data_IF_527617351247
#
_entry.id   IF_527617351247
#
_cell.length_a   1.000
_cell.length_b   1.000
_cell.length_c   1.000
_cell.angle_alpha   90.00
_cell.angle_beta   90.00
_cell.angle_gamma   90.00
#
_symmetry.space_group_name_H-M   'P 1'
#
loop_
_entity.id
_entity.type
_entity.pdbx_description
1 polymer ?
#
# COMPACT_ATOMS: atom_id res chain seq x y z
N UNK A 1 3.40 -30.13 18.76
CA UNK A 1 2.15 -28.32 18.80
C UNK A 1 1.48 -28.84 20.08
N UNK A 2 1.46 -28.62 21.12
CA UNK A 2 0.52 -27.95 21.99
C UNK A 2 -0.39 -27.25 22.58
N UNK A 3 -1.34 -27.60 22.54
CA UNK A 3 -2.95 -27.11 23.15
C UNK A 3 -2.33 -25.85 24.10
N UNK A 4 -1.38 -26.04 24.98
CA UNK A 4 -1.29 -25.59 26.08
C UNK A 4 0.11 -24.53 25.70
N UNK A 5 0.43 -24.43 25.00
CA UNK A 5 1.57 -23.37 24.71
C UNK A 5 0.51 -22.03 24.39
N UNK A 6 0.83 -21.09 25.02
CA UNK A 6 0.42 -19.53 25.00
C UNK A 6 0.46 -19.43 23.54
N UNK A 7 1.68 -19.43 23.03
CA UNK A 7 1.79 -18.61 21.86
C UNK A 7 1.01 -19.35 20.59
N UNK A 8 1.02 -20.58 20.73
CA UNK A 8 0.03 -20.94 19.68
C UNK A 8 -1.45 -20.89 19.78
N UNK A 9 -1.75 -20.53 20.75
CA UNK A 9 -3.23 -20.13 20.77
C UNK A 9 -3.23 -18.42 20.81
N UNK A 10 -2.44 -17.24 20.44
CA UNK A 10 -1.89 -16.15 20.54
C UNK A 10 -2.07 -16.21 18.56
N UNK A 11 -0.83 -16.71 18.10
CA UNK A 11 -0.86 -17.56 17.05
C UNK A 11 -1.96 -17.47 16.10
N UNK A 12 -3.09 -18.47 16.54
CA UNK A 12 -4.13 -19.15 16.33
C UNK A 12 -5.50 -17.59 15.80
N UNK A 13 -5.43 -17.01 16.95
CA UNK A 13 -6.33 -15.94 17.51
C UNK A 13 -5.68 -14.58 16.00
N UNK A 14 -4.56 -14.52 16.17
CA UNK A 14 -3.91 -13.18 14.89
C UNK A 14 -4.36 -13.62 14.02
N UNK A 15 -3.95 -14.98 13.66
CA UNK A 15 -4.23 -15.53 12.18
C UNK A 15 -5.91 -15.32 12.02
N UNK A 16 -6.84 -15.84 12.51
CA UNK A 16 -8.25 -15.75 12.41
C UNK A 16 -8.98 -14.57 12.40
N UNK A 17 -8.65 -13.75 13.52
CA UNK A 17 -8.81 -12.89 14.41
C UNK A 17 -9.01 -11.58 13.23
N UNK A 18 -7.81 -11.94 12.58
CA UNK A 18 -7.39 -10.59 11.50
C UNK A 18 -8.51 -10.71 10.32
N UNK A 19 -8.27 -12.14 9.94
CA UNK A 19 -8.63 -13.00 8.68
C UNK A 19 -10.47 -12.62 8.59
N UNK A 20 -11.05 -12.83 9.88
CA UNK A 20 -12.40 -12.65 9.94
C UNK A 20 -12.90 -10.82 10.33
N UNK A 21 -12.22 -10.05 11.10
CA UNK A 21 -12.37 -8.64 10.20
C UNK A 21 -12.56 -7.90 9.23
N UNK A 22 -11.21 -8.49 8.57
CA UNK A 22 -11.12 -8.43 7.45
C UNK A 22 -12.43 -8.93 6.28
N UNK A 23 -13.07 -10.27 6.30
CA UNK A 23 -13.95 -10.87 6.05
C UNK A 23 -15.41 -9.97 6.58
N UNK A 24 -15.45 -9.81 7.70
CA UNK A 24 -16.75 -8.63 8.20
C UNK A 24 -16.96 -7.49 7.35
N UNK A 25 -15.50 -7.00 7.67
CA UNK A 25 -14.93 -5.22 7.10
C UNK A 25 -15.63 -5.49 5.28
N UNK A 26 -14.98 -6.31 4.61
CA UNK A 26 -15.70 -6.87 2.94
C UNK A 26 -16.95 -6.88 3.00
N UNK A 27 -17.66 -7.52 4.00
CA UNK A 27 -19.23 -8.00 3.75
C UNK A 27 -19.88 -6.56 4.35
N UNK A 28 -19.66 -5.92 5.45
CA UNK A 28 -20.62 -4.91 5.49
C UNK A 28 -20.36 -3.72 4.44
N UNK A 29 -19.20 -3.88 3.97
CA UNK A 29 -19.30 -2.35 2.66
C UNK A 29 -19.86 -3.25 1.82
N UNK A 30 -19.58 -4.25 1.05
CA UNK A 30 -20.54 -4.66 -0.31
C UNK A 30 -22.37 -4.40 0.29
N UNK A 31 -22.36 -4.75 1.49
CA UNK A 31 -23.73 -4.37 1.97
C UNK A 31 -24.30 -3.10 1.85
N UNK A 32 -23.50 -2.17 1.78
CA UNK A 32 -23.78 -0.90 1.85
C UNK A 32 -23.86 -0.05 0.07
N UNK A 33 -23.28 -1.26 -0.46
CA UNK A 33 -24.06 -0.81 -1.88
C UNK A 33 -25.17 -1.01 -2.51
N UNK A 34 -26.08 -1.24 -1.82
CA UNK A 34 -28.03 -1.60 -1.68
C UNK A 34 -28.51 -0.29 -1.58
N UNK A 35 -27.20 0.71 -0.76
CA UNK A 35 -27.85 2.16 -0.33
C UNK A 35 -28.49 3.00 -1.36
N UNK A 36 -29.77 4.02 -1.17
CA UNK A 36 -29.67 5.29 -1.35
C UNK A 36 -28.70 5.86 -1.25
N UNK A 37 -27.82 6.93 -2.60
CA UNK A 37 -27.16 7.11 -2.49
C UNK A 37 -27.52 8.67 -2.06
N UNK A 38 -26.46 9.69 -1.38
CA UNK A 38 -26.69 10.99 -0.99
C UNK A 38 -27.58 11.92 -1.72
N UNK A 39 -28.37 12.80 -2.00
CA UNK A 39 -28.53 14.02 -3.07
C UNK A 39 -27.49 14.44 -3.74
N UNK A 40 -25.87 15.14 -2.79
CA UNK A 40 -24.92 15.65 -3.42
C UNK A 40 -24.18 14.96 -4.54
N UNK A 41 -24.49 13.46 -4.48
CA UNK A 41 -23.47 12.65 -5.22
C UNK A 41 -24.53 11.57 -6.30
N UNK A 42 -25.77 11.70 -6.24
CA UNK A 42 -27.08 11.09 -6.83
C UNK A 42 -27.06 11.10 -8.37
N UNK A 43 -26.71 12.33 -8.58
CA UNK A 43 -26.74 12.70 -10.11
C UNK A 43 -25.55 11.62 -10.45
N UNK A 44 -24.25 11.77 -10.34
CA UNK A 44 -22.85 10.70 -10.66
C UNK A 44 -22.97 9.41 -11.23
N UNK A 45 -24.29 8.83 -10.15
CA UNK A 45 -24.22 7.83 -10.54
C UNK A 45 -25.64 7.12 -10.72
N UNK A 46 -26.13 7.40 -12.59
CA UNK A 46 -26.86 6.62 -13.04
C UNK A 46 -27.07 5.43 -12.79
N UNK A 47 -28.70 4.46 -12.82
CA UNK A 47 -28.42 3.34 -12.86
C UNK A 47 -27.80 2.74 -13.44
N UNK A 48 -27.34 2.58 -14.84
CA UNK A 48 -26.31 1.87 -15.43
C UNK A 48 -24.81 2.15 -14.26
N UNK A 49 -24.31 2.95 -14.36
CA UNK A 49 -23.37 3.24 -13.17
C UNK A 49 -23.31 3.09 -12.19
N UNK A 50 -24.46 2.81 -11.43
CA UNK A 50 -24.65 1.66 -9.94
C UNK A 50 -24.72 0.48 -10.37
N UNK A 51 -24.83 -0.30 -11.42
CA UNK A 51 -24.46 -1.59 -11.48
C UNK A 51 -23.42 -1.77 -12.17
N UNK A 52 -22.85 -1.06 -12.79
CA UNK A 52 -21.17 -1.70 -13.27
C UNK A 52 -20.68 -1.21 -12.08
N UNK A 53 -20.93 -0.18 -10.96
CA UNK A 53 -20.02 -0.31 -10.19
C UNK A 53 -20.50 -1.56 -8.83
N UNK A 54 -21.54 -2.24 -8.71
CA UNK A 54 -21.76 -2.95 -7.62
C UNK A 54 -21.18 -4.57 -8.31
N UNK A 55 -21.05 -4.83 -9.89
CA UNK A 55 -20.89 -5.51 -10.59
C UNK A 55 -19.06 -6.10 -10.35
N UNK A 56 -18.56 -4.72 -10.26
CA UNK A 56 -16.83 -4.63 -10.44
C UNK A 56 -16.58 -4.69 -8.95
N UNK A 57 -17.07 -4.19 -8.12
CA UNK A 57 -16.79 -4.40 -6.56
C UNK A 57 -17.37 -5.50 -5.85
N UNK A 58 -18.03 -6.44 -6.53
CA UNK A 58 -18.29 -8.11 -5.91
C UNK A 58 -17.17 -8.87 -6.56
N UNK A 59 -17.28 -8.26 -8.14
CA UNK A 59 -15.83 -9.39 -8.48
C UNK A 59 -14.75 -9.38 -7.88
N UNK A 60 -14.09 -8.27 -7.34
CA UNK A 60 -12.70 -7.74 -6.75
C UNK A 60 -12.96 -8.49 -5.72
N UNK A 61 -14.38 -8.01 -4.39
CA UNK A 61 -14.40 -8.78 -3.11
C UNK A 61 -14.30 -10.31 -3.15
N UNK A 62 -14.69 -11.23 -4.59
CA UNK A 62 -14.67 -12.69 -4.69
C UNK A 62 -13.66 -12.96 -4.96
N UNK A 63 -12.59 -12.15 -5.64
CA UNK A 63 -11.00 -12.31 -5.62
C UNK A 63 -10.54 -12.04 -4.22
N UNK A 64 -10.67 -11.39 -3.74
CA UNK A 64 -9.93 -11.17 -2.42
C UNK A 64 -9.95 -12.12 -1.79
N UNK A 65 -11.68 -12.28 -0.87
CA UNK A 65 -11.96 -13.58 -0.36
C UNK A 65 -10.84 -14.84 -0.99
N UNK A 66 -11.03 -15.34 -2.20
CA UNK A 66 -10.68 -16.59 -2.57
C UNK A 66 -9.04 -16.65 -2.54
N UNK A 67 -8.44 -15.35 -2.65
CA UNK A 67 -7.23 -14.90 -2.52
C UNK A 67 -6.59 -15.71 -0.73
N UNK A 68 -7.71 -14.50 0.19
CA UNK A 68 -7.17 -14.80 1.26
C UNK A 68 -7.74 -15.74 1.69
N UNK A 69 -8.58 -16.89 1.30
CA UNK A 69 -8.47 -17.96 1.80
C UNK A 69 -7.29 -18.90 1.08
N UNK A 70 -6.80 -19.17 0.21
CA UNK A 70 -6.23 -19.75 -0.31
C UNK A 70 -4.48 -19.55 0.81
N UNK A 71 -4.21 -18.37 0.75
CA UNK A 71 -3.65 -17.90 1.59
C UNK A 71 -3.21 -18.25 3.06
N UNK A 72 -4.99 -17.91 4.12
CA UNK A 72 -4.65 -19.01 5.26
C UNK A 72 -4.45 -20.38 4.68
N UNK A 73 -5.32 -21.32 3.76
CA UNK A 73 -4.91 -22.74 3.47
C UNK A 73 -3.44 -22.50 3.55
N UNK A 74 -2.71 -22.05 2.67
CA UNK A 74 -1.04 -22.25 2.91
C UNK A 74 -0.05 -22.33 4.25
N UNK A 75 -1.01 -21.04 4.68
CA UNK A 75 -0.56 -20.76 6.53
C UNK A 75 -0.44 -21.66 6.87
N UNK A 76 -2.08 -22.55 7.33
CA UNK A 76 -2.86 -23.22 7.90
C UNK A 76 -2.19 -24.80 7.54
N UNK A 77 -1.65 -25.07 6.31
CA UNK A 77 -1.68 -26.14 5.57
C UNK A 77 0.92 -25.94 6.14
N UNK A 78 1.41 -25.15 5.94
CA UNK A 78 2.87 -24.91 6.82
C UNK A 78 2.53 -25.20 8.16
N UNK A 79 2.10 -25.07 8.60
CA UNK A 79 1.77 -24.93 10.28
C UNK A 79 1.67 -26.34 10.85
N UNK A 80 0.35 -27.17 10.30
CA UNK A 80 0.28 -28.23 10.94
C UNK A 80 0.49 -28.95 10.36
N UNK A 81 1.38 -29.51 9.20
CA UNK A 81 2.23 -30.22 8.92
C UNK A 81 3.40 -30.45 9.32
N UNK A 82 3.95 -29.03 10.09
CA UNK A 82 5.40 -29.16 10.57
C UNK A 82 5.87 -28.71 9.45
N UNK A 83 5.54 -27.91 8.22
CA UNK A 83 6.00 -27.56 7.10
C UNK A 83 6.80 -26.70 7.55
N UNK A 84 7.13 -25.33 8.73
CA UNK A 84 7.97 -24.70 8.94
C UNK A 84 9.27 -25.13 9.52
N UNK A 85 9.02 -26.40 10.57
CA UNK A 85 10.41 -27.21 10.86
C UNK A 85 10.81 -27.85 9.73
N UNK A 86 10.31 -28.18 8.65
CA UNK A 86 11.09 -29.37 7.72
C UNK A 86 11.86 -27.77 7.06
N UNK A 87 11.44 -26.91 6.53
CA UNK A 87 11.58 -25.86 5.64
C UNK A 87 13.36 -25.63 6.27
N UNK A 88 13.00 -25.30 7.54
CA UNK A 88 14.08 -25.21 8.97
C UNK A 88 15.26 -25.92 8.57
N UNK A 89 14.75 -27.29 8.41
CA UNK A 89 15.91 -28.35 9.01
C UNK A 89 16.49 -28.56 7.47
N UNK A 90 15.34 -28.60 6.62
CA UNK A 90 15.92 -28.52 4.82
C UNK A 90 17.06 -27.55 4.60
N UNK A 91 16.26 -26.41 5.20
CA UNK A 91 17.84 -25.03 4.94
C UNK A 91 18.78 -24.81 5.43
N UNK A 92 18.83 -25.01 6.59
CA UNK A 92 20.19 -25.60 7.49
C UNK A 92 21.20 -26.62 7.38
N UNK A 93 20.60 -28.44 6.31
CA UNK A 93 21.57 -29.10 5.86
C UNK A 93 22.06 -28.49 4.43
N UNK A 94 21.39 -27.50 3.60
CA UNK A 94 22.19 -27.05 2.58
C UNK A 94 22.82 -25.60 2.74
N UNK A 95 22.96 -25.08 3.87
CA UNK A 95 23.56 -23.42 3.85
C UNK A 95 24.34 -23.86 5.12
N UNK A 96 25.45 -22.94 4.97
CA UNK A 96 25.83 -22.71 6.04
C UNK A 96 25.96 -21.44 6.51
N UNK A 97 25.47 -21.35 8.39
CA UNK A 97 25.39 -20.46 9.42
C UNK A 97 24.06 -19.93 8.75
N UNK A 98 23.45 -19.34 10.09
CA UNK A 98 22.27 -18.40 10.20
C UNK A 98 22.12 -17.83 9.29
N UNK A 99 22.83 -16.68 8.96
CA UNK A 99 21.97 -15.82 7.71
C UNK A 99 21.74 -16.61 6.48
N UNK A 100 22.42 -17.49 6.32
CA UNK A 100 22.09 -17.98 4.62
C UNK A 100 20.95 -19.03 4.64
N UNK A 101 21.11 -19.67 6.19
CA UNK A 101 19.69 -20.61 6.30
C UNK A 101 18.33 -19.62 6.36
N UNK A 102 18.66 -18.69 6.92
CA UNK A 102 17.39 -17.68 7.31
C UNK A 102 16.79 -16.70 5.68
N UNK A 103 17.89 -16.29 4.84
CA UNK A 103 17.74 -16.22 3.42
C UNK A 103 16.82 -16.94 2.89
N UNK A 104 17.44 -18.23 2.90
CA UNK A 104 16.87 -19.60 2.14
C UNK A 104 15.67 -19.92 2.87
N UNK A 105 14.60 -20.17 4.02
CA UNK A 105 13.83 -20.02 4.35
C UNK A 105 12.72 -19.34 4.23
N UNK A 106 13.35 -17.69 3.82
CA UNK A 106 12.54 -16.64 4.01
C UNK A 106 12.16 -16.75 2.02
N UNK A 107 12.83 -17.12 1.38
CA UNK A 107 12.78 -17.08 0.16
C UNK A 107 11.97 -18.52 -0.17
N UNK A 108 11.93 -19.34 0.36
CA UNK A 108 11.03 -20.96 0.22
C UNK A 108 9.80 -20.30 0.55
N UNK A 109 9.25 -19.37 2.13
CA UNK A 109 8.25 -19.02 2.17
C UNK A 109 7.30 -17.99 1.32
N UNK A 110 8.34 -17.33 1.02
CA UNK A 110 7.59 -15.86 0.32
C UNK A 110 7.68 -16.37 -1.31
N UNK A 111 8.48 -16.87 -1.88
CA UNK A 111 8.22 -17.85 -3.26
C UNK A 111 6.58 -18.86 -3.19
N UNK A 112 6.29 -19.93 -2.25
CA UNK A 112 4.99 -19.93 -2.38
C UNK A 112 3.93 -19.60 -1.89
N UNK A 113 4.53 -18.10 -0.91
CA UNK A 113 2.89 -17.08 -0.98
C UNK A 113 2.86 -16.37 -2.38
N UNK A 114 4.16 -16.13 -3.07
CA UNK A 114 4.11 -15.43 -4.41
C UNK A 114 3.02 -16.39 -5.47
N UNK A 115 3.59 -17.88 -5.54
CA UNK A 115 2.61 -18.52 -6.59
C UNK A 115 1.58 -18.80 -5.86
N UNK A 116 0.90 -18.89 -5.04
CA UNK A 116 -0.28 -18.74 -4.18
C UNK A 116 -1.36 -17.51 -5.08
N UNK A 117 -0.52 -16.62 -4.28
CA UNK A 117 -0.96 -14.78 -5.01
C UNK A 117 -1.26 -14.79 -6.51
N UNK A 118 -0.41 -15.40 -6.75
CA UNK A 118 -0.09 -14.87 -8.49
C UNK A 118 -1.31 -15.08 -9.71
N UNK A 119 -2.20 -16.57 -9.35
CA UNK A 119 -3.10 -16.63 -10.18
C UNK A 119 -4.47 -15.77 -10.35
N UNK A 120 -4.64 -15.19 -8.51
CA UNK A 120 -5.24 -14.23 -7.90
C UNK A 120 -5.19 -12.58 -8.81
N UNK A 121 -3.76 -12.50 -8.60
CA UNK A 121 -3.53 -11.27 -9.62
C UNK A 121 -3.70 -11.21 -10.72
N UNK A 122 -3.54 -12.39 -11.57
CA UNK A 122 -3.50 -12.39 -12.81
C UNK A 122 -4.97 -12.29 -13.18
N UNK A 123 -5.66 -13.02 -12.67
CA UNK A 123 -7.48 -13.30 -12.40
C UNK A 123 -7.68 -11.67 -12.15
N UNK A 124 -7.58 -10.74 -11.10
CA UNK A 124 -7.58 -9.31 -10.90
C UNK A 124 -7.64 -8.72 -12.23
N UNK A 125 -6.49 -8.66 -12.61
CA UNK A 125 -5.72 -7.82 -13.73
C UNK A 125 -6.80 -7.98 -15.06
N UNK A 126 -6.18 -9.51 -15.60
CA UNK A 126 -7.02 -9.66 -16.83
C UNK A 126 -8.54 -10.09 -16.99
N UNK A 127 -8.82 -10.57 -15.41
CA UNK A 127 -10.62 -10.98 -15.42
C UNK A 127 -11.21 -9.62 -15.08
N UNK A 128 -10.81 -9.19 -13.90
CA UNK A 128 -11.71 -8.02 -13.26
C UNK A 128 -11.73 -7.11 -13.93
N UNK A 129 -10.70 -6.38 -13.37
CA UNK A 129 -9.63 -4.83 -14.23
C UNK A 129 -10.30 -5.04 -15.87
N UNK A 130 -10.14 -5.71 -16.95
CA UNK A 130 -10.61 -5.70 -18.30
C UNK A 130 -11.83 -6.28 -18.42
N UNK A 131 -12.55 -6.96 -17.69
CA UNK A 131 -14.06 -6.70 -17.80
C UNK A 131 -14.08 -5.29 -17.66
N UNK A 132 -14.11 -4.47 -16.94
CA UNK A 132 -14.95 -3.50 -16.00
C UNK A 132 -13.54 -2.18 -17.33
N UNK A 133 -13.12 -2.21 -18.03
CA UNK A 133 -12.21 -1.91 -19.02
C UNK A 133 -11.37 -0.78 -18.38
N UNK A 134 -10.81 -1.46 -17.29
CA UNK A 134 -9.53 -0.87 -16.35
C UNK A 134 -8.23 -0.99 -16.75
N UNK A 135 -8.41 -2.58 -16.94
CA UNK A 135 -6.60 -2.96 -17.77
C UNK A 135 -6.56 -2.72 -19.71
N UNK A 136 -5.73 -2.27 -19.43
CA UNK A 136 -4.90 -1.51 -20.04
C UNK A 136 -3.18 -2.40 -20.34
N UNK A 137 -2.77 -3.24 -19.85
CA UNK A 137 -1.52 -4.49 -19.09
C UNK A 137 -1.71 -5.34 -20.29
N UNK A 138 -0.49 -5.55 -20.84
CA UNK A 138 -0.59 -6.85 -21.68
C UNK A 138 0.41 -7.90 -20.91
N UNK A 139 0.10 -9.25 -21.02
CA UNK A 139 0.45 -10.12 -20.60
C UNK A 139 2.35 -10.20 -20.38
N UNK A 140 2.44 -9.58 -21.42
CA UNK A 140 4.22 -9.26 -21.73
C UNK A 140 4.80 -7.88 -20.63
N UNK A 141 3.82 -7.54 -20.49
CA UNK A 141 3.97 -6.22 -19.00
C UNK A 141 4.15 -6.57 -18.04
N UNK A 142 2.76 -7.55 -17.97
CA UNK A 142 2.35 -8.11 -16.56
C UNK A 142 4.12 -8.91 -16.26
N UNK A 143 4.10 -9.65 -16.64
CA UNK A 143 5.26 -10.80 -16.63
C UNK A 143 6.64 -9.87 -16.53
N UNK A 144 7.05 -9.06 -17.33
CA UNK A 144 8.25 -8.29 -16.73
C UNK A 144 8.37 -7.40 -15.60
N UNK A 145 6.99 -6.91 -15.34
CA UNK A 145 7.01 -5.71 -13.94
C UNK A 145 7.17 -7.11 -12.81
N UNK A 146 6.89 -8.11 -12.87
CA UNK A 146 6.71 -9.19 -11.80
C UNK A 146 7.81 -9.76 -11.80
N UNK A 147 9.21 -10.12 -13.25
CA UNK A 147 9.99 -10.63 -12.62
C UNK A 147 11.14 -8.86 -12.29
N UNK A 148 11.17 -7.53 -12.71
CA UNK A 148 11.55 -6.52 -12.42
C UNK A 148 11.58 -6.27 -10.43
N UNK A 149 10.04 -6.61 -10.30
CA UNK A 149 9.46 -6.64 -8.64
C UNK A 149 10.65 -7.96 -7.64
N UNK A 150 10.52 -9.27 -8.51
CA UNK A 150 11.51 -10.21 -8.17
C UNK A 150 12.89 -9.99 -7.81
N UNK A 151 13.56 -9.30 -9.05
CA UNK A 151 14.77 -8.71 -9.33
C UNK A 151 15.35 -7.75 -8.35
N UNK A 152 14.43 -6.90 -7.74
CA UNK A 152 14.14 -6.24 -6.90
C UNK A 152 14.00 -6.14 -5.25
N UNK A 153 13.58 -7.53 -5.41
CA UNK A 153 13.31 -8.06 -4.09
C UNK A 153 14.60 -8.90 -3.39
N UNK A 154 15.18 -9.21 -4.40
CA UNK A 154 16.56 -9.93 -4.32
C UNK A 154 17.39 -9.09 -4.77
N UNK A 155 17.97 -8.24 -4.79
CA UNK A 155 19.08 -7.06 -4.97
C UNK A 155 18.53 -6.23 -3.48
N UNK A 156 17.69 -5.94 -3.13
CA UNK A 156 17.41 -5.04 -1.84
C UNK A 156 16.83 -6.37 -0.82
N UNK A 157 15.97 -6.30 -0.93
CA UNK A 157 14.91 -7.01 -0.22
C UNK A 157 16.36 -8.31 1.07
N UNK A 158 16.89 -9.08 0.08
CA UNK A 158 17.85 -10.12 0.59
C UNK A 158 19.00 -9.27 1.29
N UNK A 159 19.69 -8.50 1.05
CA UNK A 159 20.49 -7.52 2.01
C UNK A 159 20.26 -7.15 3.02
N UNK A 160 19.33 -6.33 2.72
CA UNK A 160 17.92 -6.11 3.93
C UNK A 160 18.18 -6.91 5.33
N UNK A 161 17.61 -8.11 5.19
CA UNK A 161 17.33 -9.35 5.54
C UNK A 161 18.59 -10.09 5.94
N UNK A 162 19.65 -10.08 5.56
CA UNK A 162 20.48 -10.49 5.62
C UNK A 162 21.31 -9.93 6.90
N UNK A 163 21.10 -8.34 6.39
CA UNK A 163 21.66 -7.56 7.67
C UNK A 163 21.04 -7.74 8.74
N UNK A 164 19.45 -7.84 8.74
CA UNK A 164 18.75 -7.89 9.85
C UNK A 164 19.41 -9.02 10.72
N UNK A 165 18.99 -10.44 10.35
CA UNK A 165 19.61 -11.63 10.71
C UNK A 165 21.13 -11.70 11.31
N UNK A 166 21.81 -10.76 10.75
CA UNK A 166 22.64 -10.43 11.57
C UNK A 166 23.46 -9.65 12.55
N UNK A 167 22.46 -8.88 12.38
CA UNK A 167 21.90 -7.74 14.37
C UNK A 167 21.52 -8.70 14.91
N UNK A 168 20.72 -9.52 15.20
CA UNK A 168 20.18 -10.18 15.91
C UNK A 168 20.93 -11.40 16.40
N UNK A 169 21.87 -11.88 15.30
CA UNK A 169 22.78 -13.06 15.89
C UNK A 169 23.87 -12.38 16.36
N UNK A 170 24.41 -11.25 16.49
CA UNK A 170 25.74 -10.58 16.29
C UNK A 170 25.74 -9.85 17.60
N UNK A 171 24.54 -8.68 17.85
CA UNK A 171 24.75 -7.88 18.43
C UNK A 171 23.88 -7.60 19.73
N UNK A 172 24.64 -6.87 20.78
CA UNK A 172 23.72 -7.03 22.08
C UNK A 172 22.37 -5.96 21.71
N UNK A 173 22.61 -5.15 21.52
CA UNK A 173 21.52 -4.41 20.86
C UNK A 173 20.77 -4.33 19.48
N UNK A 174 20.16 -5.39 19.75
CA UNK A 174 19.92 -5.76 17.89
C UNK A 174 18.83 -5.38 17.82
N UNK A 175 17.99 -4.98 18.51
CA UNK A 175 16.18 -3.91 18.03
C UNK A 175 16.62 -2.47 17.94
N UNK A 176 17.85 -2.16 18.39
CA UNK A 176 18.35 -1.02 18.73
C UNK A 176 19.07 -0.40 16.65
N UNK A 177 19.93 -1.08 16.64
CA UNK A 177 20.53 -1.33 15.45
C UNK A 177 19.58 -1.59 14.02
N UNK A 178 19.01 -2.74 13.78
CA UNK A 178 17.86 -3.01 13.35
C UNK A 178 17.06 -1.60 12.95
N UNK A 179 16.66 -1.02 14.12
CA UNK A 179 15.67 -0.03 13.53
C UNK A 179 16.33 1.51 13.27
N UNK A 180 17.91 1.63 13.84
CA UNK A 180 18.48 2.14 12.75
C UNK A 180 18.38 2.20 11.70
N UNK A 181 19.08 1.35 11.17
CA UNK A 181 19.39 0.61 9.35
C UNK A 181 18.07 0.33 8.63
N UNK A 182 16.80 0.19 9.45
CA UNK A 182 15.84 0.30 8.74
C UNK A 182 15.24 1.70 8.38
N UNK A 183 15.45 2.51 9.44
CA UNK A 183 15.18 3.91 9.52
C UNK A 183 15.77 4.70 8.32
N UNK A 184 17.37 4.59 8.86
CA UNK A 184 18.03 5.10 7.47
C UNK A 184 18.01 4.17 6.34
N UNK A 185 17.63 3.19 5.98
CA UNK A 185 17.67 2.75 4.74
C UNK A 185 15.70 3.59 4.05
N UNK A 186 15.10 3.57 4.98
CA UNK A 186 13.63 4.09 4.52
C UNK A 186 13.79 5.51 4.09
N UNK A 187 14.81 6.17 4.93
CA UNK A 187 14.52 7.47 4.54
C UNK A 187 15.59 7.62 3.38
N UNK A 188 16.90 6.97 3.62
CA UNK A 188 17.48 6.68 1.90
C UNK A 188 16.51 6.25 0.32
N UNK A 189 15.62 5.63 0.84
CA UNK A 189 14.83 4.89 -0.26
C UNK A 189 13.85 5.87 -0.93
N UNK A 190 13.46 6.95 0.37
CA UNK A 190 12.46 8.14 0.13
C UNK A 190 12.93 8.98 -0.63
N UNK A 191 14.69 9.64 -1.36
CA UNK A 191 14.94 10.05 -2.34
C UNK A 191 15.41 9.16 -3.15
N UNK A 192 15.45 7.83 -3.26
CA UNK A 192 16.63 7.20 -4.53
C UNK A 192 15.04 6.24 -5.31
N UNK A 193 14.18 5.83 -4.99
CA UNK A 193 12.93 5.05 -5.44
C UNK A 193 12.26 5.83 -6.27
N UNK A 194 11.98 7.07 -6.30
CA UNK A 194 11.73 7.63 -7.41
C UNK A 194 12.35 8.54 -8.63
N UNK A 195 13.59 8.22 -8.07
CA UNK A 195 14.76 8.07 -9.33
C UNK A 195 15.23 7.09 -9.86
N UNK A 196 14.98 5.72 -8.89
CA UNK A 196 16.31 4.96 -9.77
C UNK A 196 15.15 3.68 -10.04
N UNK A 197 13.84 3.55 -9.00
CA UNK A 197 12.89 2.21 -9.12
C UNK A 197 11.48 2.44 -9.75
N UNK A 198 11.37 3.92 -9.75
CA UNK A 198 10.00 4.36 -10.65
C UNK A 198 10.14 4.10 -12.27
N UNK A 199 11.14 4.60 -12.73
CA UNK A 199 11.87 4.77 -14.09
C UNK A 199 11.86 3.04 -14.77
N UNK A 200 11.92 2.08 -13.83
CA UNK A 200 12.10 0.81 -14.03
C UNK A 200 10.87 0.76 -14.67
N UNK A 201 9.63 0.87 -14.12
CA UNK A 201 8.38 0.82 -14.23
C UNK A 201 7.43 1.86 -15.01
N UNK A 202 7.64 2.88 -14.80
CA UNK A 202 7.11 3.95 -15.54
C UNK A 202 8.01 5.22 -16.43
N UNK A 203 7.74 5.11 -17.68
CA UNK A 203 8.30 6.36 -18.30
C UNK A 203 7.44 7.43 -18.48
N UNK A 204 8.67 8.39 -17.78
CA UNK A 204 8.42 9.84 -17.41
C UNK A 204 9.35 10.56 -18.67
N UNK A 205 8.04 11.70 -19.38
CA UNK A 205 8.55 12.45 -20.56
C UNK A 205 8.30 13.69 -20.08
N UNK A 206 8.95 14.95 -20.11
CA UNK A 206 8.82 16.36 -20.22
C UNK A 206 7.20 16.41 -20.62
N UNK A 207 6.52 17.71 -19.75
CA UNK A 207 5.18 17.53 -20.21
C UNK A 207 5.84 19.11 -20.86
N UNK A 208 4.98 19.07 -22.81
CA UNK A 208 5.49 19.39 -23.74
C UNK A 208 5.07 21.15 -23.34
N UNK A 209 5.96 22.06 -23.93
CA UNK A 209 5.59 23.26 -24.06
C UNK A 209 4.06 24.03 -24.29
N UNK A 210 3.22 24.60 -23.64
CA UNK A 210 1.93 25.24 -23.57
C UNK A 210 1.23 25.65 -22.41
N UNK A 211 0.14 26.22 -22.99
CA UNK A 211 -0.74 26.63 -21.76
C UNK A 211 -0.46 26.05 -20.36
N UNK A 212 -1.11 24.77 -20.52
CA UNK A 212 -1.01 24.06 -19.35
C UNK A 212 0.73 24.22 -18.08
N UNK A 213 1.66 23.76 -18.97
CA UNK A 213 2.76 24.19 -18.21
C UNK A 213 2.85 25.39 -18.09
N UNK A 214 2.46 26.33 -18.74
CA UNK A 214 2.85 27.76 -18.02
C UNK A 214 1.64 28.07 -17.03
N UNK A 215 1.04 27.49 -16.90
CA UNK A 215 -0.08 27.44 -16.23
C UNK A 215 -0.09 26.59 -14.39
N UNK A 216 1.07 25.75 -14.86
CA UNK A 216 1.16 24.97 -13.45
C UNK A 216 2.89 25.54 -13.16
N UNK A 217 3.52 26.15 -13.49
CA UNK A 217 4.62 26.62 -13.33
C UNK A 217 3.99 28.49 -12.33
N UNK A 218 3.11 29.13 -12.89
CA UNK A 218 2.78 29.83 -12.37
C UNK A 218 2.05 29.48 -11.14
N UNK A 219 1.53 28.48 -11.27
CA UNK A 219 0.83 28.03 -9.57
C UNK A 219 1.51 28.13 -8.79
N UNK A 220 3.16 27.52 -9.34
CA UNK A 220 3.80 26.81 -8.42
C UNK A 220 4.86 28.02 -8.13
N UNK A 221 4.80 29.10 -8.93
CA UNK A 221 5.21 30.27 -8.33
C UNK A 221 4.92 31.00 -6.98
N UNK A 222 3.54 31.15 -7.53
CA UNK A 222 2.48 31.84 -7.00
C UNK A 222 2.42 30.82 -5.17
N UNK A 223 2.92 29.96 -5.15
CA UNK A 223 2.11 28.98 -3.86
C UNK A 223 4.13 28.78 -2.92
N UNK A 224 4.73 29.47 -3.82
CA UNK A 224 6.15 29.38 -3.81
C UNK A 224 6.87 28.05 -3.51
N UNK A 225 6.83 26.99 -4.77
CA UNK A 225 7.01 25.65 -4.37
C UNK A 225 7.87 25.50 -5.70
N UNK A 226 9.14 25.06 -5.17
CA UNK A 226 9.92 24.80 -6.00
C UNK A 226 9.90 23.39 -6.70
N UNK A 227 9.16 23.66 -8.70
CA UNK A 227 9.58 22.69 -9.20
C UNK A 227 10.67 22.74 -9.98
N UNK A 228 11.04 21.39 -10.14
CA UNK A 228 12.75 20.94 -11.23
C UNK A 228 12.10 20.51 -11.96
N UNK A 229 10.99 20.30 -12.44
CA UNK A 229 10.47 19.37 -13.64
C UNK A 229 9.05 19.05 -13.50
N UNK A 230 8.27 19.38 -14.92
CA UNK A 230 6.94 18.64 -14.42
C UNK A 230 6.80 17.46 -15.86
N UNK A 231 6.43 16.47 -15.47
CA UNK A 231 6.52 15.28 -16.10
C UNK A 231 5.34 14.62 -16.70
N UNK A 232 4.89 14.24 -17.64
CA UNK A 232 4.11 13.28 -18.09
C UNK A 232 4.95 11.70 -17.71
N UNK A 233 3.95 10.79 -17.43
CA UNK A 233 3.93 9.27 -17.27
C UNK A 233 3.17 8.53 -18.23
N UNK A 234 3.37 7.51 -18.38
CA UNK A 234 2.87 6.36 -19.48
C UNK A 234 1.76 5.84 -18.55
N UNK A 235 1.15 6.45 -17.54
CA UNK A 235 0.06 5.23 -16.91
C UNK A 235 -1.00 4.61 -18.03
N UNK A 236 -1.53 4.91 -18.82
CA UNK A 236 -2.04 4.36 -19.73
C UNK A 236 -1.68 2.92 -20.27
N UNK A 237 -0.21 2.66 -20.22
CA UNK A 237 0.19 1.32 -20.91
C UNK A 237 -0.42 0.36 -19.59
N UNK A 238 -0.64 0.62 -18.41
CA UNK A 238 -1.63 0.03 -17.49
C UNK A 238 -2.71 -0.35 -17.09
N UNK A 239 -2.99 0.91 -16.92
CA UNK A 239 -4.61 1.40 -16.06
C UNK A 239 -5.21 2.65 -16.98
N UNK A 240 -6.65 2.55 -17.28
CA UNK A 240 -7.05 3.62 -17.90
C UNK A 240 -7.50 4.46 -16.50
N UNK A 241 -7.13 4.02 -14.88
CA UNK A 241 -7.47 5.03 -13.91
C UNK A 241 -6.31 6.33 -14.09
N UNK A 242 -6.95 7.43 -13.82
CA UNK A 242 -6.01 8.84 -13.73
C UNK A 242 -5.56 8.26 -12.47
N UNK A 243 -4.19 9.36 -12.63
CA UNK A 243 -3.06 9.37 -11.18
C UNK A 243 -2.29 10.77 -11.09
N UNK A 244 -2.07 11.73 -10.37
CA UNK A 244 -1.00 12.26 -10.24
C UNK A 244 0.01 12.46 -8.68
N UNK A 245 1.20 12.39 -8.41
CA UNK A 245 1.94 12.11 -7.53
C UNK A 245 2.85 13.58 -7.76
N UNK A 246 3.93 13.59 -6.47
CA UNK A 246 4.75 14.19 -6.31
C UNK A 246 5.91 13.36 -6.19
N UNK A 247 7.25 13.20 -6.97
CA UNK A 247 8.22 12.53 -6.44
C UNK A 247 9.52 13.24 -5.98
N UNK A 248 10.86 13.18 -5.01
CA UNK A 248 11.12 13.72 -4.59
C UNK A 248 11.43 15.00 -3.85
N UNK A 249 12.64 15.79 -3.49
CA UNK A 249 12.95 16.83 -2.26
C UNK A 249 13.49 18.12 -2.94
N UNK A 250 13.40 19.15 -2.34
CA UNK A 250 13.57 20.43 -2.43
C UNK A 250 13.67 20.89 -3.36
N UNK A 251 14.65 21.18 -4.13
CA UNK A 251 14.86 21.49 -5.94
C UNK A 251 14.58 20.66 -6.44
N UNK A 252 14.86 19.35 -6.39
CA UNK A 252 14.55 17.93 -7.81
C UNK A 252 13.14 17.71 -7.21
N UNK A 253 12.06 18.09 -7.19
CA UNK A 253 10.68 17.81 -6.81
C UNK A 253 10.04 17.80 -8.08
N UNK A 254 9.82 16.70 -8.81
CA UNK A 254 9.18 16.13 -10.03
C UNK A 254 7.46 16.44 -9.46
N UNK A 255 6.58 17.25 -10.39
CA UNK A 255 5.07 16.79 -10.46
C UNK A 255 5.50 15.32 -11.52
N UNK A 256 4.43 14.50 -11.85
CA UNK A 256 4.00 13.29 -12.83
C UNK A 256 2.67 13.40 -12.39
N UNK A 257 2.00 13.65 -13.75
CA UNK A 257 0.69 13.48 -14.03
C UNK A 257 0.42 12.44 -14.99
N UNK A 258 -0.25 11.76 -15.12
CA UNK A 258 -0.49 10.60 -15.76
C UNK A 258 -0.93 10.91 -17.02
N UNK A 259 -0.65 10.62 -18.11
CA UNK A 259 -1.40 10.51 -19.32
C UNK A 259 -2.57 10.79 -19.63
N UNK A 260 -3.53 9.32 -18.93
CA UNK A 260 -5.02 9.00 -18.37
C UNK A 260 -5.82 10.47 -17.66
N UNK A 261 -4.90 10.80 -16.62
CA UNK A 261 -5.50 12.29 -15.99
C UNK A 261 -5.45 13.83 -17.29
N UNK A 262 -4.69 13.56 -17.93
CA UNK A 262 -4.32 14.65 -18.79
C UNK A 262 -5.59 14.77 -19.98
N UNK A 263 -6.02 13.48 -20.28
CA UNK A 263 -6.87 13.10 -21.41
C UNK A 263 -8.38 13.31 -20.75
N UNK A 264 -8.46 13.50 -19.49
CA UNK A 264 -9.90 13.69 -18.90
C UNK A 264 -10.62 14.83 -18.16
N UNK A 265 -9.14 15.22 -17.28
CA UNK A 265 -9.32 17.30 -17.01
C UNK A 265 -8.80 17.66 -17.44
N UNK A 266 -9.93 19.20 -17.64
CA UNK A 266 -9.42 20.59 -17.64
C UNK A 266 -8.48 21.18 -16.93
N UNK A 267 -7.92 22.04 -17.95
CA UNK A 267 -6.73 22.68 -16.51
C UNK A 267 -6.99 22.84 -15.58
N UNK A 268 -8.00 23.61 -15.26
CA UNK A 268 -8.59 24.17 -13.78
C UNK A 268 -8.75 23.24 -12.77
N UNK A 269 -9.20 21.95 -13.33
CA UNK A 269 -9.46 20.62 -12.29
C UNK A 269 -8.08 20.14 -12.13
N UNK A 270 -7.08 20.22 -12.95
CA UNK A 270 -5.90 19.80 -12.86
C UNK A 270 -4.85 20.43 -11.86
N UNK A 271 -4.63 22.23 -12.04
CA UNK A 271 -4.79 23.00 -11.43
C UNK A 271 -4.89 22.79 -10.10
N UNK A 272 -6.10 22.28 -9.67
CA UNK A 272 -6.81 22.23 -8.62
C UNK A 272 -6.41 21.06 -7.62
N UNK A 273 -5.90 19.42 -8.53
CA UNK A 273 -5.47 18.52 -8.21
C UNK A 273 -4.18 18.98 -7.93
N UNK A 274 -3.16 19.43 -8.38
CA UNK A 274 -1.27 19.86 -8.40
C UNK A 274 -1.60 20.82 -7.02
N UNK A 275 -2.68 21.66 -6.76
CA UNK A 275 -2.55 22.48 -5.45
C UNK A 275 -2.97 21.86 -3.98
N UNK A 276 -3.81 21.08 -4.20
CA UNK A 276 -3.73 19.71 -3.29
C UNK A 276 -2.79 19.01 -2.98
N UNK A 277 -1.82 18.57 -3.90
CA UNK A 277 -0.75 17.79 -3.88
C UNK A 277 0.47 18.65 -2.96
N UNK A 278 0.39 20.04 -3.91
CA UNK A 278 1.13 21.02 -2.98
C UNK A 278 0.71 21.12 -1.39
N UNK A 279 0.05 21.28 -1.18
CA UNK A 279 -0.71 21.42 0.35
C UNK A 279 -0.43 20.21 0.91
N UNK A 280 -0.50 19.09 0.62
CA UNK A 280 0.38 17.78 1.19
C UNK A 280 1.89 18.15 1.48
N UNK A 281 2.34 18.96 1.23
CA UNK A 281 4.31 19.26 1.23
C UNK A 281 4.57 20.30 1.95
N UNK A 282 3.37 21.44 1.36
CA UNK A 282 3.78 22.71 2.41
C UNK A 282 3.42 22.42 4.10
N UNK A 283 1.89 21.27 4.22
CA UNK A 283 1.98 21.36 5.34
C UNK A 283 2.46 19.99 6.01
N UNK A 284 3.66 19.78 5.68
CA UNK A 284 4.82 18.61 5.90
C UNK A 284 4.11 17.33 6.36
N UNK A 285 3.07 16.86 5.48
CA UNK A 285 1.97 15.70 6.02
C UNK A 285 3.26 14.56 5.69
N UNK A 286 4.15 14.53 4.41
CA UNK A 286 5.14 13.47 4.42
C UNK A 286 5.79 13.25 5.95
N UNK A 287 6.64 14.24 6.19
CA UNK A 287 7.08 14.41 7.69
C UNK A 287 6.34 13.93 9.04
N UNK A 288 5.46 14.23 8.47
CA UNK A 288 4.48 13.62 10.13
C UNK A 288 4.28 11.94 10.08
N UNK A 289 3.79 11.53 9.01
CA UNK A 289 4.14 10.40 8.29
C UNK A 289 5.10 9.69 8.73
N UNK A 290 6.38 9.91 8.03
CA UNK A 290 7.61 9.52 8.41
C UNK A 290 8.02 9.16 10.24
N UNK A 291 7.48 10.26 10.86
CA UNK A 291 7.85 10.38 11.89
C UNK A 291 6.78 9.29 12.93
N UNK A 292 6.12 8.75 12.71
CA UNK A 292 4.75 8.12 13.04
C UNK A 292 5.18 6.91 12.47
N UNK A 293 5.89 6.51 11.58
CA UNK A 293 6.76 5.16 10.84
C UNK A 293 7.71 4.66 11.46
N UNK A 294 8.62 5.94 11.87
CA UNK A 294 9.74 5.25 12.88
C UNK A 294 9.30 5.27 13.71
N UNK A 295 8.23 5.50 15.10
CA UNK A 295 7.60 5.32 15.90
C UNK A 295 7.05 3.96 16.23
N UNK A 296 6.48 3.22 15.07
CA UNK A 296 5.98 2.02 14.44
C UNK A 296 7.06 0.85 14.33
N UNK A 297 8.00 1.33 13.68
CA UNK A 297 9.35 0.50 13.44
C UNK A 297 10.26 0.26 14.52
N UNK A 298 10.18 1.23 15.82
CA UNK A 298 10.74 1.00 16.91
C UNK A 298 10.17 0.49 17.86
N UNK A 299 8.78 0.33 17.65
CA UNK A 299 7.40 -0.90 18.39
C UNK A 299 7.82 -2.01 18.05
N UNK A 300 8.21 -2.79 16.62
CA UNK A 300 8.25 -3.75 15.48
C UNK A 300 9.08 -4.02 16.11
N UNK A 301 10.50 -3.72 16.27
CA UNK A 301 11.78 -4.11 16.46
C UNK A 301 11.85 -4.37 18.02
N UNK A 302 10.93 -3.01 18.40
CA UNK A 302 11.59 -4.22 20.22
C UNK A 302 10.37 -5.80 20.40
N UNK A 303 9.51 -5.74 19.57
CA UNK A 303 8.53 -6.45 19.88
C UNK A 303 9.10 -7.69 19.16
N UNK A 304 9.91 -7.84 17.94
CA UNK A 304 10.52 -8.48 17.13
C UNK A 304 12.00 -8.98 17.70
N UNK A 305 12.60 -8.17 18.55
CA UNK A 305 13.85 -8.84 19.39
C UNK A 305 13.14 -9.36 20.96
N UNK A 306 12.09 -8.86 21.46
CA UNK A 306 11.42 -9.92 22.62
C UNK A 306 11.30 -11.35 22.08
N UNK A 307 10.81 -11.02 20.99
CA UNK A 307 9.79 -12.58 20.31
C UNK A 307 10.91 -13.35 20.13
N UNK A 308 12.17 -12.82 19.14
CA UNK A 308 13.49 -13.88 19.12
C UNK A 308 13.80 -14.93 20.24
N UNK A 309 13.77 -14.24 21.68
CA UNK A 309 14.46 -15.08 22.68
C UNK A 309 13.65 -16.11 23.03
N UNK A 310 12.27 -16.26 22.81
CA UNK A 310 10.90 -16.72 23.25
C UNK A 310 11.41 -18.13 22.56
N UNK A 311 11.32 -19.45 23.12
CA UNK A 311 11.65 -20.60 22.73
C UNK A 311 10.69 -21.25 22.36
N UNK A 312 9.42 -20.75 23.41
CA UNK A 312 8.32 -21.16 23.30
C UNK A 312 7.69 -20.74 21.89
N UNK A 313 7.47 -19.72 21.61
CA UNK A 313 7.33 -19.09 20.24
C UNK A 313 7.79 -20.24 18.96
N UNK A 314 8.98 -20.24 18.88
CA UNK A 314 9.48 -21.21 17.85
C UNK A 314 8.57 -22.57 18.16
N UNK A 315 8.20 -23.37 19.24
CA UNK A 315 7.53 -24.70 19.41
C UNK A 315 6.58 -24.42 19.05
N UNK A 316 5.31 -23.33 19.19
CA UNK A 316 4.11 -22.97 18.27
C UNK A 316 4.30 -23.22 17.39
N UNK A 317 5.00 -23.36 16.26
CA UNK A 317 5.18 -23.46 14.83
C UNK A 317 5.99 -24.91 14.63
N UNK A 318 5.94 -25.52 15.53
CA UNK A 318 6.86 -26.60 15.34
C UNK A 318 8.50 -26.57 14.99
N UNK A 319 8.49 -25.52 15.47
CA UNK A 319 10.44 -25.33 14.53
C UNK A 319 11.36 -25.44 16.14
N UNK A 320 12.64 -26.48 15.88
CA UNK A 320 13.02 -26.62 16.60
C UNK A 320 14.41 -25.60 17.06
N UNK A 321 14.76 -25.46 18.36
CA UNK A 321 15.84 -24.13 18.61
C UNK A 321 14.70 -22.35 18.60
N UNK A 322 15.62 -21.42 18.48
CA UNK A 322 15.71 -19.84 17.98
C UNK A 322 16.12 -19.77 16.44
N UNK A 323 16.01 -20.30 15.59
CA UNK A 323 16.39 -20.19 14.07
C UNK A 323 15.98 -18.58 13.95
N UNK A 324 16.58 -16.89 13.81
CA UNK A 324 16.51 -15.75 13.77
C UNK A 324 15.81 -15.44 12.24
N UNK A 325 16.44 -16.60 11.60
CA UNK A 325 15.67 -16.30 9.83
C UNK A 325 14.21 -16.61 9.60
N UNK A 326 13.94 -17.49 10.54
CA UNK A 326 12.93 -18.56 10.92
C UNK A 326 11.80 -17.40 11.51
N UNK A 327 12.54 -16.68 12.82
CA UNK A 327 11.45 -15.81 13.63
C UNK A 327 11.15 -14.71 13.22
N UNK A 328 12.01 -14.35 11.82
CA UNK A 328 11.27 -12.78 11.57
C UNK A 328 9.98 -13.48 10.26
N UNK A 329 10.32 -14.91 9.84
CA UNK A 329 8.75 -14.52 8.78
C UNK A 329 7.76 -15.33 9.70
N UNK A 330 8.08 -16.09 11.16
CA UNK A 330 6.73 -16.18 12.00
C UNK A 330 6.62 -15.32 12.73
N UNK A 331 7.17 -14.03 13.21
CA UNK A 331 7.33 -12.81 13.55
C UNK A 331 5.74 -12.26 12.98
N UNK A 332 5.81 -11.90 11.35
CA UNK A 332 5.39 -11.25 10.45
C UNK A 332 3.88 -11.84 10.31
N UNK A 333 3.84 -13.03 10.98
CA UNK A 333 2.22 -13.79 10.81
C UNK A 333 1.76 -13.20 12.38
N UNK A 334 2.75 -13.06 13.15
CA UNK A 334 1.62 -12.60 14.92
C UNK A 334 1.68 -10.88 14.49
N UNK A 335 2.63 -10.04 14.06
CA UNK A 335 2.47 -8.77 13.91
C UNK A 335 1.28 -8.44 13.06
N UNK A 336 0.83 -9.19 12.49
CA UNK A 336 -0.51 -8.22 11.63
C UNK A 336 -1.48 -8.07 12.60
N UNK A 337 -2.25 -8.64 13.94
CA UNK A 337 -3.17 -7.50 14.13
C UNK A 337 -2.40 -6.40 14.80
N UNK A 338 -1.16 -5.87 15.53
CA UNK A 338 -1.02 -5.25 16.09
C UNK A 338 -0.58 -3.99 14.75
N UNK A 339 -0.09 -4.78 13.60
CA UNK A 339 0.00 -4.10 12.33
C UNK A 339 -1.28 -3.05 12.12
N UNK A 340 -2.07 -4.08 11.72
CA UNK A 340 -3.81 -3.43 11.76
C UNK A 340 -4.55 -2.04 12.76
N UNK A 341 -4.12 -2.35 14.13
CA UNK A 341 -4.04 -1.47 14.74
C UNK A 341 -3.12 -0.06 14.89
N UNK A 342 -2.15 -0.26 14.78
CA UNK A 342 -1.00 0.98 14.62
C UNK A 342 -1.41 1.66 12.80
N UNK A 343 -1.58 0.64 11.82
CA UNK A 343 -2.26 1.28 10.60
C UNK A 343 -3.20 2.25 10.84
N UNK A 344 -4.55 1.94 11.63
CA UNK A 344 -5.86 2.35 11.50
C UNK A 344 -5.32 4.00 12.06
N UNK A 345 -4.43 4.03 12.98
CA UNK A 345 -3.74 5.39 13.67
C UNK A 345 -3.70 6.26 12.03
N UNK A 346 -2.58 5.99 11.32
CA UNK A 346 -1.59 5.83 10.10
C UNK A 346 -2.88 7.14 9.34
N UNK A 347 -3.97 6.00 8.76
CA UNK A 347 -5.03 6.07 7.91
C UNK A 347 -5.64 7.00 8.80
N UNK A 348 -6.08 7.49 9.96
CA UNK A 348 -6.93 8.49 10.39
C UNK A 348 -6.07 9.79 10.14
N UNK A 349 -4.53 9.51 10.41
CA UNK A 349 -3.66 10.78 10.45
C UNK A 349 -4.22 11.27 8.74
N UNK A 350 -3.68 10.56 7.75
CA UNK A 350 -4.01 10.69 6.40
C UNK A 350 -5.09 11.31 6.07
N UNK A 351 -6.48 10.59 6.75
CA UNK A 351 -7.89 11.30 6.30
C UNK A 351 -7.66 12.73 6.50
N UNK A 352 -7.44 12.85 7.82
CA UNK A 352 -7.37 13.97 8.26
C UNK A 352 -6.47 14.86 7.34
N UNK A 353 -5.36 14.97 6.67
CA UNK A 353 -4.31 15.50 5.92
C UNK A 353 -5.01 15.62 4.87
N UNK A 354 -6.02 14.97 4.64
CA UNK A 354 -6.37 15.22 3.16
C UNK A 354 -7.80 16.42 3.03
N UNK A 355 -8.19 16.26 4.61
CA UNK A 355 -9.33 17.78 4.72
C UNK A 355 -8.40 18.59 4.41
N UNK A 356 -7.10 18.61 4.95
CA UNK A 356 -6.23 20.10 5.01
C UNK A 356 -5.61 20.38 3.76
N UNK A 357 -5.25 19.56 2.79
CA UNK A 357 -4.96 19.33 1.33
C UNK A 357 -5.77 19.95 0.61
N UNK A 358 -7.31 19.45 0.84
CA UNK A 358 -8.62 19.77 0.21
C UNK A 358 -8.61 21.41 0.23
N UNK A 359 -8.97 22.05 1.60
CA UNK A 359 -9.03 23.15 1.89
C UNK A 359 -8.03 24.34 1.56
N UNK A 360 -6.76 23.76 1.35
CA UNK A 360 -5.34 24.54 0.94
C UNK A 360 -5.78 24.63 -0.88
N UNK A 361 -6.13 23.55 -1.27
CA UNK A 361 -6.10 23.73 -2.51
C UNK A 361 -7.30 24.60 -3.24
N UNK A 362 -8.45 24.39 -2.45
CA UNK A 362 -9.67 25.67 -2.97
C UNK A 362 -9.48 26.81 -2.34
N UNK A 363 -8.68 27.27 -1.50
CA UNK A 363 -7.32 28.25 -0.92
C UNK A 363 -6.58 29.43 -2.35
N UNK A 364 -6.25 28.06 -2.82
CA UNK A 364 -4.88 28.45 -3.27
C UNK A 364 -4.85 28.08 -4.95
N UNK A 365 -6.14 28.17 -5.77
CA UNK A 365 -7.12 28.08 -7.05
C UNK A 365 -8.26 29.10 -6.71
N UNK A 366 -8.57 29.76 -5.83
CA UNK A 366 -9.54 30.88 -5.64
C UNK A 366 -10.93 30.37 -5.29
N UNK A 367 -11.20 29.00 -4.87
CA UNK A 367 -12.48 28.46 -4.65
C UNK A 367 -12.69 26.93 -4.95
N UNK A 368 -13.24 26.35 -4.23
CA UNK A 368 -13.35 24.90 -4.30
C UNK A 368 -14.07 24.16 -5.68
N UNK A 369 -14.71 24.92 -6.31
CA UNK A 369 -15.27 24.13 -7.12
C UNK A 369 -14.55 23.16 -8.19
N UNK A 370 -13.57 23.96 -8.79
CA UNK A 370 -12.16 22.91 -9.79
C UNK A 370 -12.24 21.85 -9.31
N UNK A 371 -11.93 21.61 -7.81
CA UNK A 371 -11.14 20.46 -7.01
C UNK A 371 -12.40 19.22 -6.78
N UNK A 372 -14.01 19.77 -6.31
CA UNK A 372 -14.93 19.36 -6.40
C UNK A 372 -15.36 18.39 -7.58
N UNK A 373 -15.20 19.35 -8.68
CA UNK A 373 -15.32 18.78 -10.23
C UNK A 373 -14.42 17.51 -10.36
N UNK A 374 -13.23 17.58 -10.36
CA UNK A 374 -12.41 16.71 -10.30
C UNK A 374 -12.04 15.58 -9.42
N UNK A 375 -12.70 15.61 -8.25
CA UNK A 375 -13.06 14.46 -7.38
C UNK A 375 -14.18 14.12 -7.88
N UNK A 376 -15.24 15.15 -7.82
CA UNK A 376 -16.53 13.61 -8.53
C UNK A 376 -16.10 12.87 -10.17
N UNK A 377 -15.19 13.69 -10.89
CA UNK A 377 -14.80 12.70 -11.92
C UNK A 377 -14.48 11.18 -11.81
N UNK A 378 -12.83 11.77 -10.84
CA UNK A 378 -12.35 10.56 -10.51
C UNK A 378 -13.23 9.10 -9.30
N UNK A 379 -13.83 10.09 -8.57
CA UNK A 379 -14.56 8.90 -7.78
C UNK A 379 -15.68 8.22 -8.88
N UNK A 380 -16.25 8.43 -9.93
CA UNK A 380 -17.04 7.79 -11.02
C UNK A 380 -15.98 6.97 -11.88
N UNK A 381 -15.23 7.78 -12.41
CA UNK A 381 -13.97 7.21 -12.76
C UNK A 381 -13.55 5.89 -12.60
N UNK A 382 -13.14 5.83 -11.73
CA UNK A 382 -12.73 4.81 -10.65
C UNK A 382 -13.30 3.84 -9.94
N UNK A 383 -14.68 3.68 -10.60
CA UNK A 383 -15.79 2.97 -9.51
C UNK A 383 -15.28 2.78 -7.97
N UNK A 384 -15.18 4.16 -7.67
CA UNK A 384 -15.11 4.45 -6.47
C UNK A 384 -16.35 4.09 -5.12
N UNK A 385 -16.16 3.16 -4.01
CA UNK A 385 -17.16 2.87 -3.15
C UNK A 385 -17.82 4.29 -3.00
N UNK A 386 -18.92 4.84 -3.07
CA UNK A 386 -19.63 6.01 -2.77
C UNK A 386 -19.90 6.52 -1.56
N UNK A 387 -20.36 5.10 -0.46
CA UNK A 387 -20.00 5.10 0.78
C UNK A 387 -20.13 4.46 1.70
N UNK A 388 -18.79 3.74 1.45
CA UNK A 388 -18.09 2.92 2.48
C UNK A 388 -18.86 2.86 3.44
N UNK A 389 -18.44 1.16 4.20
CA UNK A 389 -18.97 1.15 5.63
C UNK A 389 -17.83 1.55 6.62
N UNK A 390 -18.02 2.00 7.68
CA UNK A 390 -16.84 2.96 8.77
C UNK A 390 -15.82 1.91 8.88
N UNK A 391 -15.93 0.25 9.56
CA UNK A 391 -14.85 -0.35 9.57
C UNK A 391 -14.64 -0.35 8.47
N UNK A 392 -14.45 -0.50 7.16
CA UNK A 392 -13.51 -0.64 5.86
C UNK A 392 -13.06 1.03 5.76
N UNK A 393 -13.61 2.24 5.84
CA UNK A 393 -12.71 3.36 6.11
C UNK A 393 -11.60 3.37 7.02
N UNK A 394 -11.92 2.75 7.98
CA UNK A 394 -10.95 2.61 9.24
C UNK A 394 -10.11 1.75 8.96
N UNK A 395 -9.99 0.80 8.23
CA UNK A 395 -9.39 -0.53 7.88
C UNK A 395 -8.53 -0.19 6.92
N UNK A 396 -8.62 0.26 5.98
CA UNK A 396 -8.20 0.34 4.12
C UNK A 396 -8.35 2.03 4.05
N UNK A 397 -8.78 2.81 4.02
CA UNK A 397 -9.29 3.95 3.51
C UNK A 397 -8.19 5.21 3.90
N UNK A 398 -6.74 5.50 3.11
CA UNK A 398 -6.21 6.65 3.24
C UNK A 398 -6.82 8.10 2.86
N UNK A 399 -7.80 7.82 2.24
CA UNK A 399 -8.72 8.70 1.98
C UNK A 399 -9.88 9.01 2.46
N UNK A 400 -10.74 9.92 2.51
CA UNK A 400 -12.10 10.22 3.13
C UNK A 400 -13.05 9.87 1.93
N UNK A 401 -14.21 9.39 2.05
CA UNK A 401 -14.88 9.05 1.48
C UNK A 401 -15.41 10.43 0.43
N UNK A 402 -15.67 10.08 -0.62
CA UNK A 402 -16.10 11.35 -1.25
C UNK A 402 -17.05 12.39 -0.87
N UNK A 403 -17.67 12.36 -0.31
CA UNK A 403 -19.31 12.68 0.40
C UNK A 403 -18.95 13.74 1.46
N UNK A 404 -17.73 12.67 2.48
CA UNK A 404 -17.27 13.62 2.88
C UNK A 404 -16.71 14.69 2.84
N UNK A 405 -14.94 14.40 1.84
CA UNK A 405 -14.25 15.88 1.15
C UNK A 405 -15.23 16.40 0.36
N UNK A 406 -16.85 16.44 0.00
CA UNK A 406 -17.58 17.42 -0.77
C UNK A 406 -18.18 18.26 0.11
N UNK A 407 -18.52 17.69 1.08
CA UNK A 407 -19.32 18.25 1.88
C UNK A 407 -18.51 19.08 2.93
N UNK A 408 -17.20 18.93 3.26
CA UNK A 408 -16.16 19.93 3.37
C UNK A 408 -15.40 21.14 2.58
N UNK A 409 -15.03 20.65 1.53
CA UNK A 409 -15.12 21.52 0.36
C UNK A 409 -15.89 22.37 0.17
N UNK A 410 -17.54 22.78 0.58
CA UNK A 410 -18.89 23.27 0.70
C UNK A 410 -18.73 24.05 1.62
N UNK A 411 -17.97 23.72 2.63
CA UNK A 411 -17.56 24.94 3.99
C UNK A 411 -16.83 25.37 3.89
N UNK A 412 -15.57 25.36 3.37
CA UNK A 412 -14.21 25.46 3.32
C UNK A 412 -14.47 27.14 2.31
N UNK A 413 -15.34 28.23 2.56
CA UNK A 413 -15.49 29.51 1.79
C UNK A 413 -14.01 30.14 2.58
#
# INVERSE_FOLDING_TARGET
>A
MTMSNPWFLAALFAVLGVFHVELISLLLNMARLGRALPTSIADLYPEETRQKLRDYLAEGARVTVAQDAAGLALLAGLWWSGGFGAIQAWAEQHTSGPIASGLLVAACVGLAQMLVSLPFEAWDTFGVEARHGFNRMSWGVFVADKVKSLLLLACLGLPVLGLLIAFFEHQRFAALWAWLFIATFSLLMTFLAPRLIMPLFLKFTPLPDGPLRQAVLDLAQRLEFPVGEVSVVDGSRRSSKANAFFAGFGRTRRIALSDTLLEKHPSEELLAVLAHEIGHNKLRHVGKHLALGLVELALMMGLLGWMLNESAFFAAFGVAGTPTGMGLVLFGILYRPVGLLTGMAGLAMSRRHEFQADAYAAQAVGGAAPLQQALRKLGVDHLSHPQPHPLAIWLHHSHPPLVERLAALEQAK
#
